data_IF_060384996664
#
_entry.id   IF_060384996664
#
_cell.length_a   1.000
_cell.length_b   1.000
_cell.length_c   1.000
_cell.angle_alpha   90.00
_cell.angle_beta   90.00
_cell.angle_gamma   90.00
#
_symmetry.space_group_name_H-M   'P 1'
#
loop_
_entity.id
_entity.type
_entity.pdbx_description
1 polymer ?
#
# COMPACT_ATOMS: atom_id res chain seq x y z
N UNK A 1 -11.39 -10.24 -10.27
CA UNK A 1 -10.20 -10.43 -11.14
C UNK A 1 -9.20 -10.95 -10.11
N UNK A 2 -8.42 -11.95 -10.64
CA UNK A 2 -7.21 -12.96 -9.80
C UNK A 2 -6.46 -11.81 -9.20
N UNK A 3 -6.34 -11.99 -8.13
CA UNK A 3 -5.37 -11.39 -6.72
C UNK A 3 -3.57 -11.37 -7.36
N UNK A 4 -3.15 -10.12 -7.30
CA UNK A 4 -1.97 -9.63 -7.76
C UNK A 4 -1.01 -9.60 -6.33
N UNK A 5 -1.63 -10.00 -4.96
CA UNK A 5 -1.00 -9.58 -3.79
C UNK A 5 0.54 -10.17 -3.95
N UNK A 6 1.11 -11.36 -4.41
CA UNK A 6 2.07 -11.84 -4.50
C UNK A 6 2.97 -11.42 -5.29
N UNK A 7 2.42 -10.74 -6.67
CA UNK A 7 3.06 -10.36 -7.60
C UNK A 7 3.59 -8.87 -6.94
N UNK A 8 2.99 -8.33 -5.89
CA UNK A 8 3.14 -7.27 -5.12
C UNK A 8 4.36 -7.38 -4.44
N UNK A 9 4.14 -8.53 -3.73
CA UNK A 9 4.82 -8.90 -2.56
C UNK A 9 6.32 -9.32 -3.40
N UNK A 10 6.28 -9.80 -4.36
CA UNK A 10 7.74 -10.35 -5.18
C UNK A 10 8.57 -8.80 -5.82
N UNK A 11 7.53 -7.59 -5.68
CA UNK A 11 8.68 -6.89 -6.35
C UNK A 11 9.30 -5.96 -5.15
N UNK A 12 8.21 -6.03 -3.76
CA UNK A 12 9.20 -5.51 -2.72
C UNK A 12 10.62 -6.43 -2.41
N UNK A 13 10.18 -7.59 -2.63
CA UNK A 13 10.92 -8.78 -2.09
C UNK A 13 12.35 -8.60 -3.03
N UNK A 14 12.43 -8.40 -4.02
CA UNK A 14 13.63 -8.23 -5.21
C UNK A 14 14.52 -6.76 -4.74
N UNK A 15 14.21 -5.76 -4.13
CA UNK A 15 14.33 -4.38 -3.49
C UNK A 15 14.57 -3.50 -4.90
N UNK A 16 13.69 -3.58 -6.20
CA UNK A 16 13.91 -3.06 -6.79
C UNK A 16 12.91 -1.89 -6.69
N UNK A 17 11.99 -2.27 -5.69
CA UNK A 17 10.77 -1.32 -5.40
C UNK A 17 10.79 -1.09 -3.85
N UNK A 18 10.42 0.30 -3.39
CA UNK A 18 9.64 0.93 -2.15
C UNK A 18 8.49 -0.17 -1.91
N UNK A 19 7.97 0.05 -0.41
CA UNK A 19 7.07 -0.32 -0.02
C UNK A 19 5.59 0.28 -1.32
N UNK A 20 5.50 1.41 -1.11
CA UNK A 20 4.88 2.24 -2.16
C UNK A 20 4.57 2.00 -3.53
N UNK A 21 5.88 1.97 -3.65
CA UNK A 21 6.10 1.57 -5.54
C UNK A 21 5.46 0.13 -5.76
N UNK A 22 5.97 -0.79 -4.72
CA UNK A 22 5.32 -2.69 -5.23
C UNK A 22 3.89 -2.07 -5.13
N UNK A 23 3.24 -1.77 -4.18
CA UNK A 23 1.78 -1.80 -4.47
C UNK A 23 1.55 -0.61 -5.49
N UNK A 24 1.67 0.36 -5.61
CA UNK A 24 1.01 1.29 -6.83
C UNK A 24 1.42 0.55 -8.42
N UNK A 25 3.12 0.34 -8.31
CA UNK A 25 3.23 -0.14 -9.70
C UNK A 25 2.48 -1.48 -10.19
N UNK A 26 2.17 -2.51 -9.21
CA UNK A 26 1.50 -3.37 -9.64
C UNK A 26 0.03 -3.15 -9.81
N UNK A 27 -0.74 -1.69 -9.40
CA UNK A 27 -2.10 -1.60 -9.98
C UNK A 27 -1.61 -0.59 -10.74
N UNK A 28 -0.97 -0.34 -11.21
CA UNK A 28 -0.97 0.90 -12.40
C UNK A 28 -1.62 1.16 -12.91
N UNK A 29 -2.29 0.16 -13.66
CA UNK A 29 -2.99 0.13 -14.28
C UNK A 29 -4.92 0.77 -14.60
N UNK A 30 -4.90 0.97 -13.10
CA UNK A 30 -6.11 1.61 -12.55
C UNK A 30 -6.25 2.95 -12.44
N UNK A 31 -4.95 3.01 -12.47
CA UNK A 31 -4.75 5.14 -11.81
C UNK A 31 -4.49 5.64 -13.34
N UNK A 32 -4.96 5.14 -14.66
CA UNK A 32 -5.01 5.41 -15.98
C UNK A 32 -3.34 6.49 -15.85
N UNK A 33 -2.15 6.20 -14.91
CA UNK A 33 -0.64 6.84 -15.34
C UNK A 33 0.10 5.31 -15.86
N UNK A 34 1.10 5.80 -16.53
CA UNK A 34 1.94 4.53 -16.78
C UNK A 34 2.49 4.29 -16.08
N UNK A 35 3.60 2.79 -15.98
CA UNK A 35 3.93 2.80 -14.66
C UNK A 35 5.66 3.62 -14.23
N UNK A 36 5.77 3.92 -15.09
CA UNK A 36 7.04 4.82 -14.52
C UNK A 36 6.76 5.94 -13.97
N UNK A 37 5.75 6.57 -14.52
CA UNK A 37 4.88 7.95 -13.42
C UNK A 37 4.64 7.70 -12.21
N UNK A 38 3.72 6.39 -11.96
CA UNK A 38 3.50 6.10 -11.11
C UNK A 38 4.50 5.45 -10.11
N UNK A 39 5.77 5.00 -10.90
CA UNK A 39 7.06 4.66 -9.75
C UNK A 39 7.38 5.55 -9.10
N UNK A 40 7.87 7.11 -10.39
CA UNK A 40 8.39 7.99 -9.48
C UNK A 40 7.31 8.64 -8.34
N UNK A 41 6.10 8.77 -8.31
CA UNK A 41 5.68 9.13 -7.15
C UNK A 41 5.56 8.39 -6.33
N UNK A 42 6.09 7.26 -6.01
CA UNK A 42 6.25 6.75 -4.83
C UNK A 42 7.56 6.30 -4.44
N UNK A 43 8.53 7.70 -5.11
CA UNK A 43 9.90 7.11 -4.57
C UNK A 43 9.74 8.01 -3.37
N UNK A 44 9.09 9.34 -2.71
CA UNK A 44 9.63 9.50 -0.94
C UNK A 44 9.06 9.14 -0.15
N UNK A 45 8.59 8.02 -0.86
CA UNK A 45 7.32 7.36 0.62
C UNK A 45 7.97 6.33 1.20
N UNK A 46 9.35 5.97 0.98
CA UNK A 46 9.72 4.56 1.31
C UNK A 46 10.15 5.05 2.62
N UNK A 47 10.22 3.54 3.28
CA UNK A 47 10.49 4.07 5.29
C UNK A 47 10.20 4.42 5.81
N UNK A 48 8.41 4.47 5.31
CA UNK A 48 7.65 5.23 6.45
C UNK A 48 8.08 6.78 6.68
N UNK A 49 7.89 7.50 5.29
CA UNK A 49 7.93 8.62 4.92
C UNK A 49 9.47 9.42 5.30
N UNK A 50 10.71 7.97 4.98
CA UNK A 50 12.08 8.55 5.42
C UNK A 50 12.83 8.33 6.65
N UNK A 51 11.83 8.19 7.67
CA UNK A 51 12.43 8.18 9.44
C UNK A 51 11.51 7.21 9.68
N UNK A 52 10.79 6.35 9.33
CA UNK A 52 10.08 4.85 10.16
C UNK A 52 8.58 6.02 10.74
N UNK A 53 8.68 6.79 10.78
CA UNK A 53 7.51 7.77 11.84
C UNK A 53 5.94 7.88 11.11
N UNK A 54 6.35 7.61 9.53
CA UNK A 54 5.00 7.64 8.77
C UNK A 54 4.15 6.36 9.04
N UNK A 55 3.13 6.36 8.46
CA UNK A 55 2.09 5.19 7.60
C UNK A 55 3.04 4.18 7.19
N UNK A 56 2.67 2.95 7.24
CA UNK A 56 3.49 1.94 6.33
C UNK A 56 3.11 1.99 4.80
N UNK A 57 4.55 2.21 3.93
CA UNK A 57 4.35 2.66 2.95
C UNK A 57 3.55 1.61 1.55
N UNK A 58 3.07 0.76 2.20
CA UNK A 58 1.98 -0.01 1.31
C UNK A 58 0.76 0.46 1.28
N UNK A 59 0.34 0.98 2.83
CA UNK A 59 -1.01 1.06 2.98
C UNK A 59 -0.96 2.77 1.94
N UNK A 60 0.06 3.29 1.76
CA UNK A 60 -0.12 4.77 1.22
C UNK A 60 0.54 4.35 -0.51
N UNK A 61 0.65 3.30 -0.93
CA UNK A 61 0.28 3.03 -2.10
C UNK A 61 -1.17 2.04 -2.98
N UNK A 62 -1.55 1.83 -1.71
CA UNK A 62 -2.59 1.42 -1.93
C UNK A 62 -3.55 2.73 -1.73
N UNK A 63 -3.52 3.70 -1.27
CA UNK A 63 -4.06 4.68 -1.09
C UNK A 63 -3.64 5.50 -2.23
N UNK A 64 -2.69 5.82 -2.74
CA UNK A 64 -2.53 6.55 -4.02
C UNK A 64 -3.41 5.63 -5.37
N UNK A 65 -3.12 4.42 -5.42
CA UNK A 65 -4.39 3.56 -6.40
C UNK A 65 -5.66 4.00 -6.33
N UNK A 66 -6.08 3.74 -5.19
CA UNK A 66 -7.67 4.14 -5.14
C UNK A 66 -8.21 5.58 -5.47
N UNK A 67 -7.47 6.56 -5.00
CA UNK A 67 -7.69 7.61 -5.16
C UNK A 67 -7.28 7.96 -6.51
N UNK A 68 -6.58 7.71 -7.24
CA UNK A 68 -6.40 7.91 -8.19
C UNK A 68 -7.33 7.07 -9.13
N UNK A 69 -7.93 5.57 -8.60
CA UNK A 69 -8.94 5.05 -9.54
C UNK A 69 -10.76 5.60 -9.41
N UNK A 70 -10.63 6.12 -8.24
CA UNK A 70 -12.12 7.01 -8.02
C UNK A 70 -12.45 8.34 -8.31
N UNK A 71 -11.45 8.94 -8.65
CA UNK A 71 -10.99 10.24 -8.56
C UNK A 71 -12.28 11.03 -7.89
N UNK A 72 -12.72 10.56 -6.49
CA UNK A 72 -13.92 10.93 -5.79
C UNK A 72 -13.11 11.59 -4.77
N UNK A 73 -12.91 12.34 -3.94
CA UNK A 73 -12.73 12.38 -2.12
C UNK A 73 -13.05 11.82 -1.40
N UNK A 74 -14.46 11.71 -1.59
CA UNK A 74 -15.30 11.00 -0.49
C UNK A 74 -14.68 9.53 -0.55
N UNK A 75 -15.04 8.96 -1.70
CA UNK A 75 -15.08 7.83 -1.83
C UNK A 75 -13.72 7.21 -1.33
N UNK A 76 -12.62 7.81 -2.00
CA UNK A 76 -11.34 7.52 -1.49
C UNK A 76 -11.40 7.10 -0.08
N UNK A 77 -11.48 8.51 0.96
CA UNK A 77 -11.39 8.50 1.61
C UNK A 77 -11.82 7.47 2.65
N UNK A 78 -13.37 7.29 2.35
CA UNK A 78 -14.27 6.19 2.91
C UNK A 78 -13.32 4.48 2.44
N UNK A 79 -12.67 4.34 1.92
CA UNK A 79 -12.20 2.68 1.10
C UNK A 79 -10.56 2.85 2.18
N UNK A 80 -10.21 3.97 2.05
CA UNK A 80 -8.61 4.07 2.98
C UNK A 80 -9.09 3.85 4.40
N UNK A 81 -10.07 4.55 5.00
CA UNK A 81 -10.20 4.02 6.13
C UNK A 81 -10.76 2.28 6.09
N UNK A 82 -11.67 1.94 4.96
CA UNK A 82 -11.81 0.02 5.32
C UNK A 82 -10.00 -0.53 5.48
N UNK A 83 -9.33 -0.09 4.70
CA UNK A 83 -7.98 -0.72 4.32
C UNK A 83 -7.15 -0.56 5.58
N UNK A 84 -7.08 0.85 6.49
CA UNK A 84 -6.60 1.08 7.42
C UNK A 84 -6.99 0.06 8.88
N UNK A 85 -8.29 0.26 8.65
CA UNK A 85 -8.96 -0.82 9.27
C UNK A 85 -8.26 -1.95 9.73
N UNK A 86 -8.67 -3.15 8.33
CA UNK A 86 -8.17 -4.09 8.31
C UNK A 86 -6.91 -4.07 8.75
N UNK A 87 -6.28 -3.51 8.10
CA UNK A 87 -4.41 -3.64 8.23
C UNK A 87 -3.91 -3.61 9.81
N UNK A 88 -4.38 -2.55 10.54
CA UNK A 88 -4.62 -2.32 12.10
C UNK A 88 -5.06 -3.81 12.77
N UNK A 89 -6.10 -4.16 12.49
CA UNK A 89 -6.55 -5.46 13.05
C UNK A 89 -5.74 -6.44 12.98
N UNK A 90 -5.16 -6.86 11.72
CA UNK A 90 -4.61 -7.94 11.01
C UNK A 90 -3.30 -8.04 11.60
N UNK A 91 -2.71 -6.88 11.57
CA UNK A 91 -1.18 -6.99 12.20
C UNK A 91 -0.23 -5.93 12.91
N UNK A 92 -1.34 -5.50 14.27
CA UNK A 92 -1.54 -4.44 15.16
C UNK A 92 -0.73 -3.23 15.29
N UNK A 93 -0.79 -2.91 13.73
CA UNK A 93 -0.20 -1.37 13.84
C UNK A 93 -0.04 -1.03 12.17
N UNK A 94 -0.18 0.21 12.41
CA UNK A 94 0.27 0.85 10.62
C UNK A 94 1.19 1.60 10.68
N UNK A 95 1.92 2.05 11.89
CA UNK A 95 3.19 3.09 11.58
C UNK A 95 4.50 2.19 11.29
N UNK A 96 5.54 2.68 10.17
CA UNK A 96 6.07 1.53 9.57
C UNK A 96 7.10 1.31 10.98
N UNK A 97 7.60 2.38 11.98
CA UNK A 97 8.50 1.85 12.77
C UNK A 97 8.05 0.93 13.83
N UNK A 98 6.43 0.64 13.92
CA UNK A 98 6.11 -0.10 14.98
C UNK A 98 5.99 -1.84 14.16
N UNK A 99 6.19 -1.54 12.65
CA UNK A 99 5.70 -2.96 12.09
C UNK A 99 7.23 -3.44 12.08
N UNK A 100 8.28 -2.60 11.56
CA UNK A 100 9.15 -3.11 11.54
C UNK A 100 9.76 -3.59 12.94
N UNK A 101 9.50 -3.35 14.09
CA UNK A 101 10.40 -3.25 15.29
C UNK A 101 11.07 -2.21 15.86
N UNK A 102 11.67 -1.30 14.84
CA UNK A 102 12.25 -0.60 15.56
C UNK A 102 12.00 0.27 16.91
N UNK A 103 12.92 -0.09 17.87
CA UNK A 103 12.47 0.34 19.19
C UNK A 103 11.96 -0.59 19.91
N UNK A 104 11.42 -1.30 19.91
CA UNK A 104 10.59 -2.63 20.37
C UNK A 104 11.16 -4.09 20.32
N UNK A 105 11.97 -3.97 19.29
CA UNK A 105 12.97 -5.16 19.47
C UNK A 105 12.16 -6.48 18.84
N UNK A 106 11.12 -5.65 18.26
CA UNK A 106 9.85 -7.20 18.10
C UNK A 106 9.29 -6.61 16.75
N UNK A 107 9.19 -7.31 15.26
CA UNK A 107 8.65 -7.14 14.29
C UNK A 107 7.42 -7.37 14.22
N UNK A 108 6.36 -6.83 14.06
CA UNK A 108 4.89 -7.32 13.86
C UNK A 108 4.66 -8.20 12.36
N UNK A 109 5.19 -7.45 11.69
CA UNK A 109 5.10 -7.67 10.03
C UNK A 109 6.20 -7.86 9.16
N UNK A 110 6.71 -8.29 8.37
CA UNK A 110 7.74 -8.06 7.56
C UNK A 110 7.30 -7.21 6.16
N UNK A 111 8.35 -6.53 5.64
CA UNK A 111 7.75 -5.41 4.64
C UNK A 111 6.62 -5.99 3.12
N UNK A 112 7.79 -7.18 2.78
CA UNK A 112 7.13 -7.85 1.65
C UNK A 112 5.11 -8.25 2.46
N UNK A 113 5.20 -8.87 2.90
CA UNK A 113 3.96 -9.16 4.03
C UNK A 113 3.07 -7.82 3.98
N UNK A 114 3.13 -7.05 4.46
CA UNK A 114 2.87 -5.90 4.59
C UNK A 114 2.36 -5.02 3.05
N UNK A 115 3.00 -5.52 2.09
CA UNK A 115 2.36 -4.89 0.49
C UNK A 115 1.64 -6.07 0.27
N UNK A 116 1.33 -7.63 0.73
CA UNK A 116 0.71 -8.66 0.52
C UNK A 116 -0.40 -8.15 1.01
N UNK A 117 -0.45 -7.92 1.81
CA UNK A 117 -1.72 -7.17 3.01
C UNK A 117 -2.39 -6.15 2.21
N UNK A 118 -1.72 -4.86 2.07
CA UNK A 118 -2.17 -3.50 1.64
C UNK A 118 -3.49 -4.26 0.37
N UNK A 119 -2.34 -4.56 -0.25
CA UNK A 119 -2.63 -5.05 -2.04
C UNK A 119 -4.02 -5.96 -1.88
N UNK A 120 -4.18 -7.16 -1.14
CA UNK A 120 -5.15 -7.89 -0.60
C UNK A 120 -6.24 -7.20 -0.40
N UNK A 121 -6.56 -5.91 0.85
CA UNK A 121 -7.30 -5.13 1.19
C UNK A 121 -8.00 -3.88 0.34
N UNK A 122 -7.20 -3.29 -0.67
CA UNK A 122 -7.41 -2.67 -1.89
C UNK A 122 -8.05 -3.33 -3.02
N UNK A 123 -7.95 -4.71 -2.84
CA UNK A 123 -8.41 -5.10 -4.02
C UNK A 123 -10.11 -5.54 -3.35
N UNK A 124 -10.40 -5.47 -2.03
CA UNK A 124 -11.42 -6.03 -1.33
C UNK A 124 -12.01 -4.52 -1.97
N UNK A 125 -11.85 -3.68 -2.00
CA UNK A 125 -12.68 -2.69 -1.98
C UNK A 125 -13.69 -2.70 -3.73
N UNK A 126 -14.19 -1.92 -3.40
CA UNK A 126 -15.40 -1.97 -4.90
C UNK A 126 -14.69 -1.42 -5.97
N UNK A 127 -14.68 -2.14 -6.95
CA UNK A 127 -13.80 -1.60 -8.30
C UNK A 127 -14.71 -1.30 -9.15
N UNK A 128 -15.67 -1.14 -8.73
CA UNK A 128 -16.74 -0.56 -9.93
C UNK A 128 -17.23 0.69 -9.47
N UNK A 129 -17.51 1.56 -10.68
CA UNK A 129 -18.41 2.58 -10.46
C UNK A 129 -19.56 2.21 -9.60
N UNK A 130 -19.96 3.06 -8.83
CA UNK A 130 -21.47 2.86 -8.02
C UNK A 130 -22.43 3.66 -8.61
N UNK A 131 -23.32 3.63 -9.05
CA UNK A 131 -24.31 4.22 -9.60
C UNK A 131 -24.77 5.42 -8.61
#
# INVERSE_FOLDING_TARGET
>A
MESRKETASAKKASGAYNCTQAVCCTYHDFTGLDEETIKHAGNSFAVGMGNMEGTCGALIGAGIVYGLFTKDKAKSAQGMRQIMEKFQQRNGATQCKLLKGAGSGKMLRECKMCVADASEFLEDLPTQETK
#
